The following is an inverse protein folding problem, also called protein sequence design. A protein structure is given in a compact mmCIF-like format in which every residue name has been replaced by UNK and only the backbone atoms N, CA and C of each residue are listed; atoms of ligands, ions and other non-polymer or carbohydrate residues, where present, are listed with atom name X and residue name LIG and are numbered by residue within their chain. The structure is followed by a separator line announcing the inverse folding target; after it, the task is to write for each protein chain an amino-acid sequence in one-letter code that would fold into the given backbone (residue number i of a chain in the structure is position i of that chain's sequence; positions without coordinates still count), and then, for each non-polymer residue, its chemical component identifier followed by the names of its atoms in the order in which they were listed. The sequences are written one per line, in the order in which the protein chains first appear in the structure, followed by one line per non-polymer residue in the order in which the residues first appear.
data_IF_471999945501
#
_entry.id   IF_471999945501
#
_cell.length_a   1.000
_cell.length_b   1.000
_cell.length_c   1.000
_cell.angle_alpha   90.00
_cell.angle_beta   90.00
_cell.angle_gamma   90.00
#
_symmetry.space_group_name_H-M   'P 1'
#
loop_
_entity.id
_entity.type
_entity.pdbx_description
1 polymer ?
#
# COMPACT_ATOMS: atom_id res chain seq x y z
N UNK A 1 19.99 17.22 2.44
CA UNK A 1 19.20 16.57 3.03
C UNK A 1 20.20 16.16 4.73
N UNK A 2 19.50 16.27 5.72
CA UNK A 2 20.01 15.75 7.11
C UNK A 2 20.00 14.50 7.13
N UNK A 3 21.03 13.82 7.88
CA UNK A 3 21.25 12.30 8.24
C UNK A 3 19.67 11.75 8.63
N UNK A 4 19.45 12.45 9.45
CA UNK A 4 18.15 11.76 10.03
C UNK A 4 16.50 12.05 9.25
N UNK A 5 16.53 12.98 8.13
CA UNK A 5 15.49 12.70 7.29
C UNK A 5 15.38 11.96 5.97
N UNK A 6 16.67 11.37 6.29
CA UNK A 6 17.26 10.02 5.25
C UNK A 6 16.88 8.84 5.84
N UNK A 7 17.16 8.91 7.08
CA UNK A 7 16.95 7.61 8.23
C UNK A 7 15.51 7.27 8.51
N UNK A 8 14.31 8.47 8.95
CA UNK A 8 13.34 8.53 8.84
C UNK A 8 12.14 7.96 7.55
N UNK A 9 13.09 8.56 6.26
CA UNK A 9 12.16 8.11 5.17
C UNK A 9 12.57 6.60 4.66
N UNK A 10 14.11 5.96 5.18
CA UNK A 10 14.30 4.38 4.69
C UNK A 10 13.24 3.62 5.65
N UNK A 11 12.66 4.18 7.40
CA UNK A 11 12.35 3.45 8.41
C UNK A 11 10.65 3.50 7.66
N UNK A 12 10.02 4.72 7.29
CA UNK A 12 8.42 4.91 6.55
C UNK A 12 8.55 3.71 4.98
N UNK A 13 9.65 3.55 4.27
CA UNK A 13 9.79 2.97 3.01
C UNK A 13 9.56 1.55 3.44
N UNK A 14 10.23 1.04 4.23
CA UNK A 14 10.71 -0.25 4.67
C UNK A 14 9.39 -0.85 5.73
N UNK A 15 8.50 0.05 6.23
CA UNK A 15 7.08 -0.33 7.01
C UNK A 15 5.99 -0.41 5.56
N UNK A 16 5.94 0.36 4.46
CA UNK A 16 4.68 0.27 3.71
C UNK A 16 5.39 -1.09 2.35
N UNK A 17 6.65 -1.40 3.06
CA UNK A 17 6.61 -2.97 1.96
C UNK A 17 6.74 -3.56 2.84
N UNK A 18 6.51 -4.31 4.18
CA UNK A 18 6.39 -5.30 4.86
C UNK A 18 4.92 -4.82 5.03
N UNK A 19 3.94 -4.23 5.30
CA UNK A 19 2.68 -3.55 5.05
C UNK A 19 1.99 -3.96 4.12
N UNK A 20 2.43 -3.77 2.55
CA UNK A 20 1.68 -4.37 1.59
C UNK A 20 2.19 -5.74 1.41
N UNK A 21 2.95 -6.49 1.59
CA UNK A 21 3.55 -7.71 1.88
C UNK A 21 2.59 -8.70 2.92
N UNK A 22 2.20 -8.19 3.99
CA UNK A 22 1.24 -8.93 4.67
C UNK A 22 -0.08 -8.85 3.82
N UNK A 23 -0.31 -7.27 3.39
CA UNK A 23 -1.59 -7.41 2.61
C UNK A 23 -1.81 -8.81 1.69
N UNK A 24 -0.73 -8.66 0.56
CA UNK A 24 -0.62 -9.21 -0.78
C UNK A 24 -0.74 -10.52 -0.01
N UNK A 25 -0.14 -11.10 1.27
CA UNK A 25 0.19 -13.19 1.43
C UNK A 25 -1.54 -13.06 2.65
N UNK A 26 -1.95 -12.00 2.65
CA UNK A 26 -3.50 -12.50 3.07
C UNK A 26 -5.01 -12.31 2.07
N UNK A 27 -4.41 -12.16 0.88
CA UNK A 27 -5.26 -11.73 -0.32
C UNK A 27 -4.89 -13.05 -1.37
N UNK A 28 -3.38 -13.14 -1.37
CA UNK A 28 -3.06 -14.27 -2.24
C UNK A 28 -3.49 -15.58 -1.59
N UNK A 29 -4.06 -17.01 -2.16
CA UNK A 29 -4.44 -18.11 -1.20
C UNK A 29 -3.28 -18.68 -1.75
N UNK A 30 -2.38 -18.95 -0.13
CA UNK A 30 -1.57 -19.71 0.27
C UNK A 30 -2.05 -21.36 -0.34
N UNK A 31 -0.60 -21.76 -1.29
CA UNK A 31 -1.00 -23.14 -1.87
C UNK A 31 -1.05 -24.19 -0.51
N UNK A 32 -2.23 -24.92 -0.15
CA UNK A 32 -2.21 -25.75 0.52
C UNK A 32 -1.68 -27.25 0.30
N UNK A 33 -0.40 -27.23 1.52
CA UNK A 33 -0.20 -28.74 1.49
C UNK A 33 -0.30 -30.22 1.41
N UNK A 34 -0.83 -30.75 0.76
CA UNK A 34 -1.46 -32.20 0.34
C UNK A 34 -0.45 -32.77 1.08
N UNK A 35 -1.30 -33.74 1.90
CA UNK A 35 -0.57 -34.79 2.85
C UNK A 35 0.10 -35.83 1.99
N UNK A 36 -0.66 -36.04 0.66
CA UNK A 36 -0.32 -37.01 -1.03
C UNK A 36 1.41 -36.23 -1.08
N UNK A 37 2.20 -35.51 -0.78
CA UNK A 37 3.36 -34.69 -0.81
C UNK A 37 4.85 -35.51 -0.16
N UNK A 38 4.04 -35.90 0.85
CA UNK A 38 5.13 -36.86 1.82
C UNK A 38 5.49 -38.03 0.92
N UNK A 39 4.32 -38.60 0.35
CA UNK A 39 4.21 -39.97 -0.47
C UNK A 39 4.62 -39.88 -1.70
N UNK A 40 4.72 -39.31 -2.63
CA UNK A 40 5.07 -39.04 -3.72
C UNK A 40 6.08 -38.28 -4.41
N UNK A 41 7.38 -38.12 -4.19
CA UNK A 41 8.95 -37.27 -4.36
C UNK A 41 8.03 -36.35 -5.77
N UNK A 42 7.52 -36.87 -7.12
CA UNK A 42 7.29 -36.30 -8.13
C UNK A 42 5.73 -34.97 -7.71
N UNK A 43 5.10 -35.00 -6.89
CA UNK A 43 4.40 -33.83 -6.61
C UNK A 43 4.90 -32.53 -5.67
N UNK A 44 6.32 -32.95 -5.82
CA UNK A 44 7.21 -31.93 -4.77
C UNK A 44 7.26 -30.81 -5.94
N UNK A 45 7.54 -31.19 -7.12
CA UNK A 45 8.49 -30.27 -7.82
C UNK A 45 7.17 -29.17 -8.58
N UNK A 46 5.56 -29.61 -8.86
CA UNK A 46 4.54 -29.10 -9.21
C UNK A 46 4.04 -28.42 -8.00
N UNK A 47 4.77 -28.61 -6.66
CA UNK A 47 3.70 -27.63 -5.63
C UNK A 47 5.08 -26.95 -5.20
N UNK A 48 6.53 -26.75 -5.57
CA UNK A 48 7.68 -25.65 -5.37
C UNK A 48 7.03 -24.61 -6.73
N UNK A 49 6.86 -25.39 -7.81
CA UNK A 49 6.23 -24.37 -9.08
C UNK A 49 5.04 -23.32 -8.29
N UNK A 50 4.05 -23.91 -7.78
CA UNK A 50 2.66 -23.47 -7.25
C UNK A 50 3.34 -22.45 -6.31
N UNK A 51 4.80 -23.06 -5.15
CA UNK A 51 5.20 -21.46 -4.17
C UNK A 51 5.54 -20.75 -4.96
N UNK A 52 6.27 -20.98 -6.07
CA UNK A 52 7.49 -19.93 -6.86
C UNK A 52 6.52 -18.82 -7.37
N UNK A 53 4.86 -19.65 -8.05
CA UNK A 53 4.04 -18.48 -8.62
C UNK A 53 3.34 -17.66 -7.47
N UNK A 54 3.08 -18.80 -6.21
CA UNK A 54 2.52 -17.66 -5.04
C UNK A 54 3.52 -16.60 -4.82
N UNK A 55 4.73 -16.43 -4.24
CA UNK A 55 5.85 -15.96 -3.82
C UNK A 55 5.64 -14.44 -5.03
N UNK A 56 5.75 -15.04 -6.58
CA UNK A 56 5.81 -14.11 -7.72
C UNK A 56 4.57 -13.44 -7.40
N UNK A 57 3.37 -13.91 -7.19
CA UNK A 57 2.33 -12.95 -7.38
C UNK A 57 2.38 -12.33 -5.86
N UNK A 58 2.70 -12.39 -4.94
CA UNK A 58 2.78 -11.32 -3.70
C UNK A 58 3.59 -10.20 -4.28
N UNK A 59 4.76 -10.51 -4.57
CA UNK A 59 5.50 -9.54 -5.56
C UNK A 59 4.86 -8.29 -6.26
N UNK A 60 4.46 -8.60 -6.99
CA UNK A 60 3.69 -8.38 -8.45
C UNK A 60 2.69 -7.26 -7.55
N UNK A 61 1.91 -8.14 -7.22
CA UNK A 61 0.82 -7.02 -5.96
C UNK A 61 0.85 -6.31 -4.80
N UNK A 62 2.28 -7.13 -4.49
CA UNK A 62 2.85 -5.89 -3.35
C UNK A 62 3.23 -4.72 -4.05
N UNK A 63 3.81 -4.20 -5.36
CA UNK A 63 4.11 -3.57 -6.17
C UNK A 63 3.09 -2.63 -6.41
N UNK A 64 1.95 -3.00 -6.82
CA UNK A 64 0.95 -2.15 -7.07
C UNK A 64 0.60 -1.54 -5.90
N UNK A 65 -0.14 -2.51 -5.07
CA UNK A 65 -0.25 -1.73 -3.57
C UNK A 65 0.71 -0.44 -2.73
N UNK A 66 1.84 -0.85 -3.63
CA UNK A 66 2.65 0.22 -2.90
C UNK A 66 3.19 1.30 -3.61
N UNK A 67 2.93 1.61 -5.04
CA UNK A 67 3.20 2.50 -5.67
C UNK A 67 2.94 3.86 -5.07
N UNK A 68 1.54 3.75 -4.92
CA UNK A 68 0.64 5.21 -4.15
C UNK A 68 1.94 5.68 -3.40
N UNK A 69 2.05 4.56 -2.10
CA UNK A 69 2.40 5.03 -0.89
C UNK A 69 4.65 5.61 -1.20
N UNK A 70 4.79 5.08 -2.08
CA UNK A 70 5.85 5.55 -2.40
C UNK A 70 6.43 7.01 -3.12
N UNK A 71 4.92 6.96 -3.91
CA UNK A 71 4.72 8.26 -4.70
C UNK A 71 4.71 9.61 -3.43
N UNK A 72 4.09 8.52 -2.83
CA UNK A 72 3.67 10.25 -1.84
C UNK A 72 4.32 10.52 -1.01
N UNK A 73 5.36 9.37 -1.08
CA UNK A 73 6.69 9.36 0.39
C UNK A 73 7.40 10.03 -0.31
N UNK A 74 8.12 9.75 -1.44
CA UNK A 74 8.74 10.56 -2.70
C UNK A 74 8.62 12.11 -2.44
N UNK A 75 7.17 12.26 -3.02
CA UNK A 75 6.78 14.07 -3.36
C UNK A 75 6.82 14.40 -2.19
N UNK A 76 6.38 13.87 -0.70
CA UNK A 76 6.88 14.58 0.65
C UNK A 76 8.21 15.23 1.08
N UNK A 77 9.14 14.26 0.17
CA UNK A 77 10.23 14.22 0.36
C UNK A 77 10.78 15.39 -0.04
N UNK A 78 10.28 15.74 -1.09
CA UNK A 78 10.79 16.54 -2.29
C UNK A 78 10.13 18.36 -1.98
N UNK A 79 8.72 18.30 -1.64
CA UNK A 79 8.52 19.13 -0.69
C UNK A 79 9.08 19.73 0.25
N UNK A 80 9.27 19.01 1.58
CA UNK A 80 10.78 19.63 2.43
C UNK A 80 11.69 20.40 1.99
N UNK A 81 12.57 19.44 0.72
CA UNK A 81 13.58 19.30 0.53
C UNK A 81 13.60 20.65 -0.09
N UNK A 82 12.66 21.13 -1.32
CA UNK A 82 12.47 22.03 -2.02
C UNK A 82 11.84 23.54 -1.47
N UNK A 83 10.79 22.94 -0.67
CA UNK A 83 9.80 24.42 -0.08
C UNK A 83 8.47 24.52 -0.77
N UNK A 84 9.18 23.87 -2.27
CA UNK A 84 7.86 23.85 -2.62
C UNK A 84 6.80 23.01 -3.26
N UNK A 85 5.52 23.00 -3.73
CA UNK A 85 4.79 22.33 -3.96
C UNK A 85 5.08 21.24 -4.70
N UNK A 86 5.37 19.89 -4.96
CA UNK A 86 5.45 18.62 -5.49
C UNK A 86 4.36 18.67 -6.27
N UNK A 87 4.43 18.04 -7.99
CA UNK A 87 3.07 17.70 -8.39
C UNK A 87 3.75 16.43 -9.51
N UNK A 88 5.11 16.38 -10.17
CA UNK A 88 5.86 15.65 -10.43
C UNK A 88 4.94 14.19 -10.67
N UNK A 89 4.86 13.54 -9.44
CA UNK A 89 3.83 12.25 -9.08
C UNK A 89 2.89 12.00 -9.69
N UNK A 90 2.51 13.00 -10.40
CA UNK A 90 0.97 12.90 -11.36
C UNK A 90 1.18 12.41 -12.92
N UNK A 91 2.08 12.52 -13.12
CA UNK A 91 3.02 11.90 -14.56
C UNK A 91 3.02 10.77 -14.56
N UNK A 92 2.99 10.14 -13.39
CA UNK A 92 3.22 8.11 -12.79
C UNK A 92 1.77 7.57 -13.42
N UNK A 93 0.87 8.26 -13.48
CA UNK A 93 -0.74 7.93 -13.51
C UNK A 93 -1.24 8.11 -14.64
N UNK A 94 -0.17 8.88 -15.78
CA UNK A 94 -0.51 9.18 -17.35
C UNK A 94 0.11 8.22 -17.91
N UNK A 95 -0.50 7.34 -18.49
CA UNK A 95 -0.12 6.10 -19.48
C UNK A 95 -0.51 6.68 -20.69
N UNK A 96 0.73 6.83 -21.74
CA UNK A 96 1.04 6.91 -23.13
C UNK A 96 0.33 6.31 -23.70
N UNK A 97 0.21 4.78 -23.22
CA UNK A 97 -1.03 3.90 -24.29
C UNK A 97 -2.28 3.71 -24.48
N UNK A 98 -3.12 4.23 -23.11
CA UNK A 98 -4.48 4.00 -22.53
C UNK A 98 -5.19 5.21 -23.26
N UNK A 99 -6.37 4.98 -23.85
CA UNK A 99 -7.32 5.83 -24.53
C UNK A 99 -7.74 6.62 -23.22
N UNK A 100 -7.95 8.10 -23.28
CA UNK A 100 -8.07 8.59 -21.70
C UNK A 100 -10.07 8.82 -21.66
N UNK A 101 -10.37 7.79 -21.55
CA UNK A 101 -11.60 7.44 -21.14
C UNK A 101 -12.36 8.18 -20.39
N UNK A 102 -13.50 8.86 -19.67
CA UNK A 102 -13.55 9.62 -18.38
C UNK A 102 -13.55 8.27 -17.45
N UNK A 103 -13.83 7.38 -17.50
CA UNK A 103 -13.53 6.16 -16.77
C UNK A 103 -12.26 5.80 -16.43
N UNK A 104 -11.31 5.96 -16.57
CA UNK A 104 -10.06 5.86 -17.40
C UNK A 104 -9.39 6.98 -16.36
N UNK A 105 -9.75 8.15 -16.50
CA UNK A 105 -9.70 9.37 -15.88
C UNK A 105 -9.95 9.83 -14.75
N UNK A 106 -11.11 9.36 -14.00
CA UNK A 106 -11.69 9.32 -13.03
C UNK A 106 -10.85 7.67 -12.09
N UNK A 107 -10.28 6.99 -12.18
CA UNK A 107 -9.43 6.54 -11.95
C UNK A 107 -7.69 7.32 -11.03
N UNK A 108 -7.28 7.63 -12.10
CA UNK A 108 -6.29 8.61 -11.62
C UNK A 108 -6.64 9.57 -11.25
N UNK A 109 -7.71 10.06 -10.93
CA UNK A 109 -7.98 11.38 -10.17
C UNK A 109 -8.11 11.01 -8.71
N UNK A 110 -9.18 9.68 -8.42
CA UNK A 110 -8.43 8.83 -6.92
C UNK A 110 -7.49 8.65 -6.79
N UNK A 111 -6.36 8.03 -7.55
CA UNK A 111 -5.62 7.88 -7.35
C UNK A 111 -4.35 8.76 -6.73
N UNK A 112 -4.64 10.23 -7.30
CA UNK A 112 -3.99 11.39 -6.99
C UNK A 112 -4.47 11.97 -5.60
N UNK A 113 -6.00 11.55 -5.19
CA UNK A 113 -6.65 11.97 -3.92
C UNK A 113 -6.02 11.49 -2.71
N UNK A 114 -5.89 9.86 -3.44
CA UNK A 114 -5.48 8.51 -2.38
C UNK A 114 -3.78 8.90 -1.80
N UNK A 115 -3.00 9.75 -3.06
CA UNK A 115 -1.45 10.35 -2.67
C UNK A 115 -1.42 11.49 -2.01
N UNK A 116 -2.35 13.04 -2.33
CA UNK A 116 -2.12 13.60 -1.58
C UNK A 116 -2.55 13.29 0.24
N UNK A 117 -3.32 12.33 0.00
CA UNK A 117 -3.99 12.26 1.64
C UNK A 117 -3.07 11.44 2.56
N UNK A 118 -1.71 10.12 1.64
CA UNK A 118 -0.75 9.57 1.78
C UNK A 118 0.72 10.68 2.48
N UNK A 119 0.36 11.66 1.14
CA UNK A 119 1.51 12.80 1.20
C UNK A 119 1.43 13.89 2.09
N UNK A 120 0.55 14.54 3.00
CA UNK A 120 0.35 14.65 4.42
C UNK A 120 0.56 14.17 5.73
N UNK A 121 0.59 12.64 5.47
CA UNK A 121 0.63 11.88 6.11
C UNK A 121 2.44 11.49 6.38
N UNK A 122 3.11 11.66 5.29
CA UNK A 122 4.69 11.56 5.47
C UNK A 122 4.98 13.04 5.11
N UNK A 123 4.45 13.54 5.07
CA UNK A 123 5.09 15.02 5.66
C UNK A 123 5.37 15.40 6.68
N UNK A 124 3.91 14.95 7.68
CA UNK A 124 4.68 14.80 9.31
C UNK A 124 5.44 13.95 9.90
N UNK A 125 5.41 12.81 9.26
CA UNK A 125 6.29 11.47 9.81
C UNK A 125 7.94 12.12 9.53
N UNK A 126 7.94 12.59 8.12
CA UNK A 126 9.27 13.14 7.98
C UNK A 126 9.83 14.19 8.72
N UNK A 127 9.05 14.91 9.38
CA UNK A 127 9.22 15.64 10.41
C UNK A 127 9.57 15.03 11.83
N UNK A 128 9.39 14.26 11.62
CA UNK A 128 9.21 14.03 13.25
C UNK A 128 11.08 12.51 13.42
N UNK A 129 11.57 12.65 14.59
CA UNK A 129 12.74 11.83 14.61
C UNK A 129 11.97 10.71 15.69
N UNK A 130 12.60 9.76 14.63
CA UNK A 130 12.68 8.49 15.79
C UNK A 130 13.26 7.03 15.76
N UNK A 131 13.39 6.17 16.35
CA UNK A 131 14.03 5.05 16.03
C UNK A 131 13.47 3.99 15.45
N UNK A 132 11.99 3.90 15.47
CA UNK A 132 11.34 3.27 14.85
C UNK A 132 10.12 3.91 14.34
N UNK A 133 9.33 3.33 13.38
CA UNK A 133 7.95 3.73 12.79
C UNK A 133 6.71 4.26 13.71
N UNK A 134 6.75 3.28 14.74
CA UNK A 134 5.97 3.17 15.55
C UNK A 134 6.16 4.81 16.54
N UNK A 135 7.90 4.98 16.75
CA UNK A 135 7.83 6.35 17.30
C UNK A 135 7.92 7.32 16.64
N UNK A 136 7.65 7.08 14.79
CA UNK A 136 7.03 8.53 14.57
C UNK A 136 6.01 8.54 14.68
N UNK A 137 5.11 7.28 14.26
CA UNK A 137 4.08 7.52 14.48
C UNK A 137 3.16 8.68 15.91
N UNK A 138 3.67 7.63 17.19
CA UNK A 138 4.00 8.60 18.03
C UNK A 138 3.81 10.32 18.48
N UNK A 139 4.95 10.64 17.28
CA UNK A 139 5.46 12.08 17.34
C UNK A 139 4.66 12.97 16.57
N UNK A 140 4.09 12.25 15.49
CA UNK A 140 3.14 12.87 14.63
C UNK A 140 1.93 13.06 14.86
N UNK A 141 1.22 11.68 15.79
CA UNK A 141 0.09 11.68 16.33
C UNK A 141 -0.38 11.83 17.90
N UNK A 142 -0.83 12.58 17.93
CA UNK A 142 -0.81 12.74 19.89
C UNK A 142 -1.36 11.70 20.29
N UNK A 143 -2.26 11.20 20.10
CA UNK A 143 -3.54 10.18 20.09
C UNK A 143 -3.96 8.88 19.27
N UNK A 144 -3.99 7.83 19.58
CA UNK A 144 -4.83 6.57 19.17
C UNK A 144 -5.95 7.41 17.82
N UNK A 145 -7.01 8.45 18.59
CA UNK A 145 -8.00 9.10 18.12
C UNK A 145 -7.32 9.85 16.69
N UNK A 146 -6.09 10.91 16.85
CA UNK A 146 -5.45 11.51 15.71
C UNK A 146 -5.51 10.42 14.33
N UNK A 147 -4.72 9.31 14.92
CA UNK A 147 -4.37 8.60 13.85
C UNK A 147 -5.11 7.92 13.10
N UNK A 148 -6.43 7.10 14.23
CA UNK A 148 -7.43 7.14 13.44
C UNK A 148 -7.89 7.53 12.40
N UNK A 149 -8.33 8.58 12.26
CA UNK A 149 -9.06 10.06 11.79
C UNK A 149 -8.18 9.74 10.49
N UNK A 150 -7.03 9.76 10.54
CA UNK A 150 -5.98 9.55 9.30
C UNK A 150 -6.41 8.11 8.73
N UNK A 151 -6.60 7.19 9.50
CA UNK A 151 -6.55 6.02 8.70
C UNK A 151 -7.93 5.62 8.02
N UNK A 152 -8.94 6.22 8.45
CA UNK A 152 -10.10 6.36 7.97
C UNK A 152 -9.84 7.27 6.65
N UNK A 153 -9.98 8.48 6.63
CA UNK A 153 -9.47 9.07 5.99
C UNK A 153 -8.69 8.72 4.62
N UNK A 154 -7.75 7.71 5.15
CA UNK A 154 -6.88 6.61 3.90
C UNK A 154 -7.89 5.96 3.41
N UNK A 155 -8.88 5.30 4.38
CA UNK A 155 -9.33 3.62 3.77
C UNK A 155 -10.18 4.67 2.98
N UNK A 156 -11.03 5.68 3.01
CA UNK A 156 -11.81 5.91 2.16
C UNK A 156 -11.32 6.55 0.54
N UNK A 157 -10.30 7.09 0.86
CA UNK A 157 -9.33 7.48 -0.51
C UNK A 157 -9.30 6.18 -1.28
N UNK A 158 -8.51 5.20 -0.54
CA UNK A 158 -8.60 3.85 -1.43
C UNK A 158 -9.87 3.12 -1.58
N UNK A 159 -10.63 3.08 -1.01
CA UNK A 159 -12.21 3.03 -1.55
C UNK A 159 -12.67 3.24 -2.57
N UNK A 160 -12.55 4.75 -3.10
CA UNK A 160 -12.89 5.72 -3.68
C UNK A 160 -12.19 4.97 -5.17
N UNK A 161 -10.70 4.87 -5.08
CA UNK A 161 -9.91 4.00 -6.20
C UNK A 161 -10.36 2.46 -6.26
N UNK A 162 -10.24 1.55 -5.90
CA UNK A 162 -11.06 0.70 -6.02
C UNK A 162 -12.78 0.68 -6.39
N UNK A 163 -13.48 1.33 -6.25
CA UNK A 163 -14.49 1.26 -6.92
C UNK A 163 -14.56 2.07 -8.32
N UNK A 164 -13.79 3.20 -8.52
CA UNK A 164 -13.35 3.70 -9.82
C UNK A 164 -12.84 2.86 -10.53
N UNK A 165 -12.02 2.12 -10.36
CA UNK A 165 -11.25 0.79 -11.12
C UNK A 165 -12.32 -0.58 -11.40
N UNK A 166 -13.31 -0.25 -10.54
CA UNK A 166 -14.12 -1.55 -10.84
C UNK A 166 -15.19 -1.28 -12.09
N UNK A 167 -15.51 -0.25 -11.72
CA UNK A 167 -16.50 0.95 -12.99
C UNK A 167 -15.73 0.85 -14.00
N UNK A 168 -14.33 1.33 -14.57
CA UNK A 168 -13.83 1.65 -15.43
C UNK A 168 -13.48 0.28 -15.98
N UNK A 169 -12.87 -0.75 -15.63
CA UNK A 169 -12.44 -2.32 -16.07
C UNK A 169 -13.55 -3.24 -15.91
N UNK A 170 -14.87 -3.00 -15.86
CA UNK A 170 -15.70 -3.74 -15.55
C UNK A 170 -15.46 -5.35 -15.45
N UNK A 171 -14.50 -5.67 -14.01
CA UNK A 171 -13.69 -7.09 -14.04
C UNK A 171 -14.69 -7.68 -13.33
N UNK A 172 -14.60 -9.29 -13.53
CA UNK A 172 -15.54 -10.70 -13.72
C UNK A 172 -15.87 -10.46 -11.97
N UNK A 173 -16.70 -11.45 -11.39
CA UNK A 173 -16.48 -11.66 -9.81
C UNK A 173 -15.34 -11.74 -9.05
N UNK A 174 -14.58 -12.50 -9.52
CA UNK A 174 -13.26 -13.23 -8.74
C UNK A 174 -12.47 -11.83 -8.74
N UNK A 175 -12.16 -10.64 -9.62
CA UNK A 175 -11.55 -9.60 -9.37
C UNK A 175 -12.27 -8.39 -8.05
N UNK A 176 -13.75 -8.85 -8.06
CA UNK A 176 -14.50 -8.16 -6.98
C UNK A 176 -14.27 -8.72 -5.81
N UNK A 177 -14.71 -9.87 -5.34
CA UNK A 177 -13.97 -10.39 -4.02
C UNK A 177 -12.39 -10.54 -4.04
N UNK A 178 -11.61 -10.19 -5.03
CA UNK A 178 -10.11 -10.09 -4.61
C UNK A 178 -10.08 -8.40 -3.58
N UNK A 179 -10.74 -7.91 -4.23
CA UNK A 179 -10.63 -6.14 -3.57
C UNK A 179 -11.06 -6.13 -2.61
N UNK A 180 -12.52 -7.24 -2.09
CA UNK A 180 -12.89 -7.40 -1.09
C UNK A 180 -12.40 -7.55 0.41
N UNK A 181 -11.57 -8.53 -0.11
CA UNK A 181 -10.36 -9.49 1.04
C UNK A 181 -9.54 -8.49 0.68
N UNK A 182 -8.67 -8.19 0.04
CA UNK A 182 -7.70 -6.61 0.25
C UNK A 182 -8.27 -5.48 1.35
N UNK A 183 -9.56 -4.90 1.27
CA UNK A 183 -10.08 -4.38 2.30
C UNK A 183 -10.39 -4.81 3.53
N UNK A 184 -10.13 -5.95 3.44
CA UNK A 184 -10.66 -6.54 4.59
C UNK A 184 -9.02 -6.43 5.92
N UNK A 185 -8.26 -7.09 4.87
CA UNK A 185 -6.87 -7.75 4.92
C UNK A 185 -6.29 -5.97 5.63
N UNK A 186 -6.68 -5.23 4.69
CA UNK A 186 -6.28 -3.87 5.33
C UNK A 186 -6.78 -3.23 6.45
N UNK A 187 -7.69 -2.99 6.89
CA UNK A 187 -8.81 -3.35 7.76
C UNK A 187 -8.10 -3.69 8.93
N UNK A 188 -7.98 -5.09 9.20
CA UNK A 188 -7.41 -5.81 10.66
C UNK A 188 -6.26 -5.69 10.24
N UNK A 189 -5.36 -5.33 9.66
CA UNK A 189 -4.00 -4.86 10.10
C UNK A 189 -3.48 -3.47 10.35
N UNK A 190 -4.19 -2.63 9.96
CA UNK A 190 -4.11 -1.25 10.52
C UNK A 190 -5.12 -0.99 11.81
N UNK A 191 -5.72 -1.95 12.50
CA UNK A 191 -6.42 -2.07 13.69
C UNK A 191 -5.38 -3.00 15.07
N UNK A 192 -4.61 -3.78 14.31
CA UNK A 192 -3.42 -4.27 14.56
C UNK A 192 -2.32 -3.33 14.78
N UNK A 193 -2.41 -3.11 14.36
CA UNK A 193 -1.30 -1.49 13.90
C UNK A 193 -1.37 -0.39 15.22
N UNK A 194 -2.86 0.37 15.16
CA UNK A 194 -3.26 0.97 16.60
C UNK A 194 -3.15 0.23 17.59
N UNK A 195 -3.16 -0.62 18.18
CA UNK A 195 -3.22 -1.76 19.15
C UNK A 195 -1.54 -1.67 19.77
N UNK A 196 -0.66 -2.06 18.94
CA UNK A 196 0.75 -1.93 18.68
C UNK A 196 1.13 -0.84 18.97
N UNK A 197 0.86 0.14 17.98
CA UNK A 197 1.22 1.62 18.73
C UNK A 197 0.76 2.04 19.89
N UNK A 198 -0.24 2.17 19.99
CA UNK A 198 -1.14 2.77 21.42
C UNK A 198 -1.68 2.47 22.50
N UNK A 199 -1.43 0.78 22.14
CA UNK A 199 -2.31 -0.29 23.20
C UNK A 199 -1.14 -0.21 24.54
#
# INVERSE_FOLDING_TARGET
MTATTKQTYDLIWNQENQFAYKVAGQVIEKPKISVWLVLMPLLFLYYAHKIQQYKAGIHGFSKGLVRTKILALDSAQEELNTGKKDEEYKEAFVSKNLKNTPNVMRVRDKQIEEVEVLKAHYAKLLCEQGSSYQALIKRAYKSSGEYRLFLNKLAKAEEDVYDAALRAYHPNDKARAVTKKMRNATFALREQEIKSFFG
#
